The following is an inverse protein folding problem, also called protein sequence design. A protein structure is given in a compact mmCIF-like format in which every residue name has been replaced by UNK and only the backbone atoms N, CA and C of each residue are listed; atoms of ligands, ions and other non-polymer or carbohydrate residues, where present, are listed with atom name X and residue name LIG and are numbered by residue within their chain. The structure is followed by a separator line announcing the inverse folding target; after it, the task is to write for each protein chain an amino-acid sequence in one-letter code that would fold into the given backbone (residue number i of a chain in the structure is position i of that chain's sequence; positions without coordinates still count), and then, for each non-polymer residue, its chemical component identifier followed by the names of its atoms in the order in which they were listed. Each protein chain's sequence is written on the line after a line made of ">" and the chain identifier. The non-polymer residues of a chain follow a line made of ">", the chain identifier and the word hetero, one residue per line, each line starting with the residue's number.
data_IF_191779586843
#
_entry.id   IF_191779586843
#
_cell.length_a   1.000
_cell.length_b   1.000
_cell.length_c   1.000
_cell.angle_alpha   90.00
_cell.angle_beta   90.00
_cell.angle_gamma   90.00
#
_symmetry.space_group_name_H-M   'P 1'
#
loop_
_entity.id
_entity.type
_entity.pdbx_description
1 polymer ?
#
# COMPACT_ATOMS: atom_id res chain seq x y z
N UNK A 1 -8.16 24.97 -15.65
CA UNK A 1 -8.17 23.45 -15.69
C UNK A 1 -6.76 22.99 -15.33
N UNK A 2 -6.91 22.39 -14.00
CA UNK A 2 -5.02 21.81 -13.85
C UNK A 2 -5.03 20.33 -14.35
N UNK A 3 -3.40 20.21 -15.26
CA UNK A 3 -2.99 19.19 -15.81
C UNK A 3 -2.06 18.79 -15.36
N UNK A 4 -1.16 17.24 -15.73
CA UNK A 4 0.00 16.72 -15.08
C UNK A 4 0.99 17.80 -15.24
N UNK A 5 1.14 18.60 -16.40
CA UNK A 5 2.22 19.75 -16.37
C UNK A 5 2.67 20.69 -15.22
N UNK A 6 0.82 20.98 -14.62
CA UNK A 6 1.16 21.84 -13.52
C UNK A 6 1.52 21.34 -12.25
N UNK A 7 1.14 20.46 -11.90
CA UNK A 7 1.51 19.39 -11.03
C UNK A 7 3.02 19.27 -10.96
N UNK A 8 3.54 18.56 -12.09
CA UNK A 8 4.87 18.33 -11.97
C UNK A 8 5.74 20.05 -11.72
N UNK A 9 5.78 20.77 -12.32
CA UNK A 9 6.22 21.96 -11.93
C UNK A 9 6.15 22.56 -10.64
N UNK A 10 5.03 22.55 -9.87
CA UNK A 10 4.63 22.55 -8.53
C UNK A 10 5.94 21.83 -7.46
N UNK A 11 5.95 20.57 -8.20
CA UNK A 11 6.74 19.49 -7.40
C UNK A 11 8.09 19.82 -7.69
N UNK A 12 8.42 20.56 -8.86
CA UNK A 12 10.04 20.95 -9.07
C UNK A 12 10.48 22.17 -8.06
N UNK A 13 9.05 23.28 -7.78
CA UNK A 13 9.22 24.14 -7.03
C UNK A 13 9.72 24.01 -5.40
N UNK A 14 8.49 23.30 -5.28
CA UNK A 14 8.88 22.49 -4.16
C UNK A 14 10.16 21.69 -3.49
N UNK A 15 10.78 20.95 -4.52
CA UNK A 15 12.13 20.75 -4.12
C UNK A 15 13.20 21.20 -3.65
N UNK A 16 12.93 22.53 -3.55
CA UNK A 16 14.16 24.07 -3.24
C UNK A 16 13.13 24.47 -2.23
N UNK A 17 11.97 24.48 -1.59
CA UNK A 17 11.20 24.59 -0.88
C UNK A 17 11.89 24.88 1.04
N UNK A 18 12.05 26.13 1.90
CA UNK A 18 12.21 25.66 3.39
C UNK A 18 12.13 24.55 4.03
N UNK A 19 10.93 24.13 3.70
CA UNK A 19 10.06 23.04 4.15
C UNK A 19 10.68 22.03 4.02
N UNK A 20 11.62 21.39 4.81
CA UNK A 20 12.33 19.69 4.74
C UNK A 20 11.85 18.85 4.08
N UNK A 21 10.41 18.54 4.82
CA UNK A 21 9.78 17.44 4.42
C UNK A 21 9.23 17.58 3.26
N UNK A 22 8.51 18.68 2.71
CA UNK A 22 8.41 18.87 1.71
C UNK A 22 8.82 18.92 0.01
N UNK A 23 10.52 19.32 0.66
CA UNK A 23 11.43 19.38 0.20
C UNK A 23 12.21 18.19 -0.57
N UNK A 24 12.15 17.36 0.67
CA UNK A 24 12.85 15.99 0.12
C UNK A 24 11.79 14.83 -0.12
N UNK A 25 10.61 14.67 -0.34
CA UNK A 25 9.47 13.92 -0.85
C UNK A 25 9.61 14.96 -2.17
N UNK A 26 9.19 16.11 -2.64
CA UNK A 26 9.43 16.76 -4.14
C UNK A 26 10.35 15.95 -4.45
N UNK A 27 11.65 15.98 -3.77
CA UNK A 27 13.37 15.30 -4.69
C UNK A 27 13.11 14.21 -4.77
N UNK A 28 12.46 13.19 -3.95
CA UNK A 28 12.15 11.59 -4.18
C UNK A 28 11.41 11.50 -5.33
N UNK A 29 10.27 12.14 -5.36
CA UNK A 29 9.40 12.01 -6.84
C UNK A 29 10.41 12.27 -7.92
N UNK A 30 11.09 13.09 -8.47
CA UNK A 30 11.71 13.84 -9.15
C UNK A 30 13.04 12.76 -9.88
N UNK A 31 13.73 12.52 -8.28
CA UNK A 31 14.55 11.69 -8.83
C UNK A 31 14.31 9.73 -8.50
N UNK A 32 13.19 9.74 -8.44
CA UNK A 32 12.78 8.55 -8.49
C UNK A 32 13.18 7.51 -6.83
N UNK A 33 13.40 8.27 -5.99
CA UNK A 33 13.78 7.58 -5.03
C UNK A 33 12.60 7.25 -4.06
N UNK A 34 12.31 6.01 -4.35
CA UNK A 34 11.15 5.08 -3.84
C UNK A 34 10.96 4.59 -2.02
N UNK A 35 10.22 4.98 -1.71
CA UNK A 35 10.44 4.15 -0.32
C UNK A 35 10.82 2.79 -0.32
N UNK A 36 11.46 2.40 0.98
CA UNK A 36 11.48 0.90 1.31
C UNK A 36 10.07 0.32 1.12
N UNK A 37 9.79 -0.63 1.09
CA UNK A 37 8.43 -1.53 1.55
C UNK A 37 8.53 -2.82 1.91
N UNK A 38 7.83 -3.53 2.81
CA UNK A 38 8.11 -4.39 3.25
C UNK A 38 6.20 -4.97 3.50
N UNK A 39 6.02 -6.01 3.27
CA UNK A 39 5.28 -6.77 2.91
C UNK A 39 5.15 -7.73 4.27
N UNK A 40 4.03 -7.91 4.71
CA UNK A 40 3.99 -8.88 6.22
C UNK A 40 2.94 -9.20 5.81
N UNK A 41 2.44 -10.89 6.73
CA UNK A 41 1.31 -11.63 6.83
C UNK A 41 0.85 -11.24 8.12
N UNK A 42 1.32 -10.58 9.48
CA UNK A 42 1.27 -10.27 10.44
C UNK A 42 1.15 -9.00 10.96
N UNK A 43 0.78 -8.38 11.86
CA UNK A 43 0.50 -7.19 12.41
C UNK A 43 1.83 -6.64 12.51
N UNK A 44 2.34 -5.63 12.11
CA UNK A 44 3.47 -4.31 12.22
C UNK A 44 3.25 -3.64 13.76
N UNK A 45 4.59 -4.38 14.71
CA UNK A 45 3.79 -3.49 16.29
C UNK A 45 4.43 -2.06 16.25
N UNK A 46 3.11 -1.92 17.25
CA UNK A 46 3.69 0.02 17.76
C UNK A 46 4.97 0.41 18.17
N UNK A 47 6.02 -0.56 18.92
CA UNK A 47 7.39 -0.60 18.99
C UNK A 47 7.96 -0.21 17.38
N UNK A 48 8.15 -1.16 17.04
CA UNK A 48 8.88 -1.17 15.91
C UNK A 48 8.31 0.08 14.64
N UNK A 49 7.07 0.48 14.78
CA UNK A 49 7.13 1.60 14.13
C UNK A 49 7.45 2.95 15.21
N UNK A 50 7.53 3.18 16.26
CA UNK A 50 8.47 3.94 17.29
C UNK A 50 10.13 3.60 16.47
N UNK A 51 10.29 2.62 16.51
CA UNK A 51 11.82 2.58 16.06
C UNK A 51 12.68 3.20 15.07
N UNK A 52 11.72 2.77 14.09
CA UNK A 52 11.39 3.51 12.93
C UNK A 52 11.81 5.09 12.23
N UNK A 53 10.29 5.57 13.23
CA UNK A 53 10.03 6.81 13.36
C UNK A 53 11.53 7.79 14.36
N UNK A 54 12.02 6.98 15.29
CA UNK A 54 12.76 7.46 16.15
C UNK A 54 14.10 7.57 14.72
N UNK A 55 14.41 6.31 14.37
CA UNK A 55 15.49 6.26 13.20
C UNK A 55 15.56 7.04 12.09
N UNK A 56 14.77 7.67 11.23
CA UNK A 56 14.46 8.59 10.64
C UNK A 56 14.58 10.35 11.03
N UNK A 57 14.19 10.66 11.80
CA UNK A 57 13.86 11.67 12.83
C UNK A 57 15.54 12.00 13.54
N UNK A 58 16.24 10.81 13.21
CA UNK A 58 17.59 11.15 13.46
C UNK A 58 18.28 11.19 12.39
N UNK A 59 17.87 10.35 11.66
CA UNK A 59 18.69 10.26 10.11
C UNK A 59 18.92 11.94 9.46
N UNK A 60 17.34 12.05 9.47
CA UNK A 60 17.02 13.24 8.49
C UNK A 60 17.44 14.54 9.38
N UNK A 61 17.42 14.86 10.94
CA UNK A 61 17.58 15.73 11.11
C UNK A 61 16.29 16.54 11.54
N UNK A 62 14.86 16.06 12.01
CA UNK A 62 13.54 16.47 12.04
C UNK A 62 13.06 15.80 13.25
N UNK A 63 12.14 16.62 13.43
CA UNK A 63 11.33 16.27 14.82
C UNK A 63 10.84 15.32 14.62
N UNK A 64 10.25 14.26 15.47
CA UNK A 64 9.33 13.06 15.57
C UNK A 64 7.94 13.00 14.78
N UNK A 65 7.16 14.04 15.00
CA UNK A 65 6.44 14.23 14.50
C UNK A 65 6.69 14.68 12.96
N UNK A 66 7.26 15.72 12.19
CA UNK A 66 7.96 15.50 11.15
C UNK A 66 8.18 13.87 10.32
N UNK A 67 8.99 12.92 11.05
CA UNK A 67 9.56 12.20 10.04
C UNK A 67 8.11 10.56 10.63
N UNK A 68 6.72 11.30 10.81
CA UNK A 68 5.94 10.52 10.82
C UNK A 68 5.57 10.69 8.84
N UNK A 69 6.03 11.45 8.44
CA UNK A 69 5.39 11.79 6.86
C UNK A 69 6.00 11.39 5.87
N UNK A 70 7.11 10.40 6.41
CA UNK A 70 8.36 9.91 5.88
C UNK A 70 8.29 8.46 6.51
N UNK A 71 6.78 7.74 6.48
CA UNK A 71 6.97 6.35 7.00
C UNK A 71 5.07 6.16 6.84
N UNK A 72 4.64 5.34 6.70
CA UNK A 72 2.99 4.51 6.23
C UNK A 72 3.07 2.66 6.94
N UNK A 73 2.17 3.11 7.57
CA UNK A 73 1.63 1.85 7.81
C UNK A 73 0.24 1.88 7.25
N UNK A 74 0.01 0.51 6.66
CA UNK A 74 -1.14 0.16 5.65
C UNK A 74 -1.36 -1.09 6.27
N UNK A 75 -3.22 -1.55 6.05
CA UNK A 75 -3.60 -3.48 5.97
C UNK A 75 -3.78 -3.33 4.53
N UNK A 76 -3.62 -4.07 3.98
CA UNK A 76 -4.72 -4.47 2.58
C UNK A 76 -5.57 -5.54 2.82
N UNK A 77 -6.33 -5.47 2.59
CA UNK A 77 -7.35 -6.70 2.16
C UNK A 77 -8.02 -6.67 1.32
N UNK A 78 -7.70 -8.02 0.70
CA UNK A 78 -8.08 -8.17 -0.55
C UNK A 78 -8.94 -9.64 -1.06
N UNK A 79 -10.01 -9.93 -0.95
CA UNK A 79 -11.00 -10.85 -1.43
C UNK A 79 -10.66 -11.02 -2.62
N UNK A 80 -10.19 -11.70 -3.22
CA UNK A 80 -9.54 -12.31 -4.79
C UNK A 80 -11.47 -12.78 -5.52
N UNK A 81 -11.99 -12.86 -4.47
CA UNK A 81 -13.24 -13.76 -4.87
C UNK A 81 -13.93 -13.28 -3.75
N UNK A 82 -15.47 -12.32 -4.04
CA UNK A 82 -16.27 -12.56 -2.79
C UNK A 82 -17.59 -13.26 -3.36
N UNK A 83 -17.61 -14.72 -3.14
CA UNK A 83 -18.80 -15.88 -2.97
C UNK A 83 -20.41 -15.02 -2.85
N UNK A 84 -20.54 -13.75 -2.43
CA UNK A 84 -21.55 -12.74 -1.69
C UNK A 84 -21.99 -12.06 -2.44
N UNK A 85 -20.73 -11.11 -2.88
CA UNK A 85 -21.21 -9.70 -4.01
C UNK A 85 -21.19 -10.07 -5.42
N UNK A 86 -20.09 -11.08 -5.92
CA UNK A 86 -19.89 -11.18 -7.15
C UNK A 86 -20.13 -12.59 -7.69
N UNK A 87 -21.35 -13.11 -7.57
CA UNK A 87 -21.63 -14.39 -7.73
C UNK A 87 -21.52 -15.04 -9.43
N UNK A 88 -20.56 -15.95 -9.86
CA UNK A 88 -20.68 -16.53 -11.11
C UNK A 88 -20.72 -17.57 -10.97
N UNK A 89 -21.83 -17.45 -11.29
CA UNK A 89 -23.39 -18.65 -11.52
C UNK A 89 -22.87 -19.60 -12.62
N UNK A 90 -22.89 -21.09 -12.55
CA UNK A 90 -22.77 -21.69 -13.86
C UNK A 90 -23.91 -23.20 -13.84
N UNK A 91 -24.06 -22.54 -14.87
CA UNK A 91 -25.28 -23.69 -15.45
C UNK A 91 -24.27 -25.21 -15.53
N UNK A 92 -24.78 -26.54 -14.75
CA UNK A 92 -24.12 -27.26 -14.96
C UNK A 92 -25.05 -28.07 -16.87
N UNK A 93 -24.59 -29.36 -16.57
CA UNK A 93 -25.08 -30.20 -17.47
C UNK A 93 -26.13 -30.73 -17.49
N UNK A 94 -26.57 -31.15 -15.95
CA UNK A 94 -27.54 -31.44 -15.72
C UNK A 94 -28.75 -30.34 -15.13
N UNK A 95 -28.63 -28.97 -15.14
CA UNK A 95 -29.59 -28.18 -15.23
C UNK A 95 -29.79 -27.40 -13.70
N UNK A 96 -28.70 -27.84 -12.83
CA UNK A 96 -28.52 -27.40 -11.17
C UNK A 96 -27.48 -25.70 -11.78
N UNK A 97 -27.56 -24.96 -10.98
CA UNK A 97 -26.80 -23.76 -11.27
C UNK A 97 -26.34 -23.99 -9.72
N UNK A 98 -24.84 -23.67 -9.77
CA UNK A 98 -23.69 -24.08 -8.98
C UNK A 98 -22.62 -22.29 -9.13
N UNK A 99 -22.23 -21.56 -7.91
CA UNK A 99 -21.25 -20.96 -7.71
C UNK A 99 -20.09 -21.29 -8.63
N UNK A 100 -19.43 -20.95 -9.17
CA UNK A 100 -18.12 -20.65 -9.95
C UNK A 100 -17.05 -22.05 -9.25
N UNK A 101 -16.99 -21.35 -7.64
CA UNK A 101 -16.06 -21.39 -6.60
C UNK A 101 -16.72 -22.73 -6.45
N UNK A 102 -17.58 -23.83 -6.71
CA UNK A 102 -18.43 -24.89 -6.15
C UNK A 102 -17.96 -25.13 -7.74
N UNK A 103 -18.38 -25.04 -8.80
CA UNK A 103 -17.85 -25.75 -9.78
C UNK A 103 -16.81 -26.34 -10.31
N UNK A 104 -15.79 -25.58 -10.02
CA UNK A 104 -14.55 -25.44 -10.38
C UNK A 104 -13.69 -26.50 -9.46
N UNK A 105 -13.56 -27.68 -10.04
CA UNK A 105 -12.37 -28.91 -10.22
C UNK A 105 -10.68 -29.04 -9.93
N UNK A 106 -10.55 -28.02 -10.55
CA UNK A 106 -9.23 -27.61 -11.32
C UNK A 106 -8.28 -26.65 -10.21
N UNK A 107 -9.19 -25.60 -9.63
CA UNK A 107 -8.46 -25.36 -8.90
C UNK A 107 -9.16 -24.93 -7.59
N UNK A 108 -8.72 -24.83 -6.79
CA UNK A 108 -9.23 -24.78 -5.31
C UNK A 108 -9.54 -23.33 -5.48
N UNK A 109 -10.70 -22.71 -5.62
CA UNK A 109 -10.99 -21.30 -5.52
C UNK A 109 -11.68 -21.03 -4.42
N UNK A 110 -11.88 -22.12 -3.72
CA UNK A 110 -12.89 -21.57 -2.49
C UNK A 110 -11.57 -21.09 -1.47
N UNK A 111 -10.44 -21.77 -1.61
CA UNK A 111 -8.91 -21.03 -1.40
C UNK A 111 -8.94 -19.76 -1.35
N UNK A 112 -9.16 -19.11 -2.66
CA UNK A 112 -8.78 -17.90 -3.44
C UNK A 112 -10.03 -16.49 -2.34
N UNK A 113 -10.95 -17.28 -1.51
CA UNK A 113 -12.00 -16.77 -1.25
C UNK A 113 -11.69 -16.34 0.33
N UNK A 114 -10.32 -16.99 0.88
CA UNK A 114 -10.12 -16.51 2.07
C UNK A 114 -9.43 -15.16 1.94
N UNK A 115 -10.00 -14.27 3.08
CA UNK A 115 -9.46 -13.22 3.38
C UNK A 115 -8.12 -12.73 4.06
N UNK A 116 -7.43 -13.15 2.51
CA UNK A 116 -5.43 -12.55 2.99
C UNK A 116 -5.57 -10.73 2.92
N UNK A 117 -5.10 -11.14 4.59
CA UNK A 117 -4.57 -10.06 5.13
C UNK A 117 -3.41 -9.50 4.98
N UNK A 118 -3.07 -8.15 4.54
CA UNK A 118 -1.32 -8.26 4.53
C UNK A 118 -1.11 -7.01 5.11
N UNK A 119 0.08 -6.64 5.81
CA UNK A 119 0.38 -5.75 6.49
C UNK A 119 1.73 -4.92 5.70
N UNK A 120 1.15 -3.47 5.23
CA UNK A 120 2.93 -2.57 4.93
C UNK A 120 3.62 -1.78 5.56
N UNK A 121 4.82 -1.76 5.63
CA UNK A 121 5.31 -0.63 6.14
C UNK A 121 6.24 -0.14 4.97
N UNK A 122 6.27 1.17 4.52
CA UNK A 122 7.01 1.84 3.75
C UNK A 122 7.85 3.05 4.46
N UNK A 123 8.47 3.43 4.34
CA UNK A 123 9.10 4.53 4.77
C UNK A 123 10.59 4.62 4.06
N UNK A 124 11.20 5.90 3.91
CA UNK A 124 12.31 6.53 3.52
C UNK A 124 13.37 5.95 3.70
N UNK A 125 14.09 5.78 2.73
CA UNK A 125 15.30 4.62 2.65
C UNK A 125 16.40 5.58 3.94
N UNK A 126 17.02 4.97 4.69
CA UNK A 126 18.04 5.48 5.52
C UNK A 126 19.23 5.19 4.56
#
# INVERSE_FOLDING_TARGET
>A
MLDDNDIWCSIKVWASNEDKILSLLAQDLLNRNIFHVEVREEPISDEEIWQINQSLAREFGISEEDAQFLMSVNTIQKDMYDIEDENISILTKNGEIKDFAEASEILNIASLSKKNRKYYLCYQRI
#
